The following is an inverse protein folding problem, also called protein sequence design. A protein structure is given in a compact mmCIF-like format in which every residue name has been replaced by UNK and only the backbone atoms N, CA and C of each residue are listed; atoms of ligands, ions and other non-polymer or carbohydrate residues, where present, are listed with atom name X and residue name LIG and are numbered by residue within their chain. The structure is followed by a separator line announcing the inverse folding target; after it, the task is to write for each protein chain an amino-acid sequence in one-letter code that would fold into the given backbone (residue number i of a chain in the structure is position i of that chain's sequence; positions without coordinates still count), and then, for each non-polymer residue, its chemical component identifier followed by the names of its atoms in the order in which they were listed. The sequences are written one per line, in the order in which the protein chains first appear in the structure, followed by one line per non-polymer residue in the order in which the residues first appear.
data_IF_863620527626
#
_entry.id   IF_863620527626
#
_cell.length_a   1.000
_cell.length_b   1.000
_cell.length_c   1.000
_cell.angle_alpha   90.00
_cell.angle_beta   90.00
_cell.angle_gamma   90.00
#
_symmetry.space_group_name_H-M   'P 1'
#
loop_
_entity.id
_entity.type
_entity.pdbx_description
1 polymer ?
#
# COMPACT_ATOMS: atom_id res chain seq x y z
N UNK A 1 64.21 3.17 31.99
CA UNK A 1 62.98 2.84 32.03
C UNK A 1 61.61 3.51 31.40
N UNK A 2 60.88 2.89 30.88
CA UNK A 2 60.34 3.77 29.93
C UNK A 2 58.84 3.97 30.74
N UNK A 3 57.84 4.92 30.54
CA UNK A 3 56.91 4.88 31.15
C UNK A 3 55.43 3.96 30.93
N UNK A 4 54.97 3.23 32.29
CA UNK A 4 53.55 2.04 31.32
C UNK A 4 52.29 3.28 31.37
N UNK A 5 52.15 2.18 29.94
CA UNK A 5 50.71 2.72 29.68
C UNK A 5 48.97 2.35 30.71
N UNK A 6 48.94 3.60 30.98
CA UNK A 6 47.82 3.39 32.24
C UNK A 6 46.65 2.93 31.18
N UNK A 7 45.53 2.02 31.97
CA UNK A 7 44.58 1.43 31.58
C UNK A 7 43.61 2.21 31.99
N UNK A 8 42.99 3.15 30.77
CA UNK A 8 41.78 3.73 31.14
C UNK A 8 40.71 3.06 31.36
N UNK A 9 40.32 2.55 32.44
CA UNK A 9 38.68 2.24 33.02
C UNK A 9 37.66 2.57 32.09
N UNK A 10 36.54 1.13 31.58
CA UNK A 10 35.60 1.35 30.99
C UNK A 10 34.47 2.15 31.35
N UNK A 11 34.56 3.22 30.63
CA UNK A 11 33.29 4.12 30.67
C UNK A 11 32.62 3.42 31.03
N UNK A 12 31.30 3.34 31.72
CA UNK A 12 30.07 2.58 31.64
C UNK A 12 28.96 3.13 31.32
N UNK A 13 28.76 2.88 29.66
CA UNK A 13 28.13 3.09 29.00
C UNK A 13 26.89 2.25 28.90
N UNK A 14 25.22 2.83 29.35
CA UNK A 14 24.54 1.56 29.00
C UNK A 14 24.49 0.97 27.93
N UNK A 15 24.23 -0.13 28.04
CA UNK A 15 24.18 -0.87 26.85
C UNK A 15 22.34 -1.46 26.71
N UNK A 16 22.02 -1.33 25.73
CA UNK A 16 20.31 -1.64 25.58
C UNK A 16 20.54 -3.41 25.49
N UNK A 17 19.59 -4.29 26.40
CA UNK A 17 19.74 -5.78 25.84
C UNK A 17 19.23 -5.84 24.37
N UNK A 18 20.10 -7.20 23.95
CA UNK A 18 19.92 -7.61 22.24
C UNK A 18 18.61 -8.13 23.22
N UNK A 19 17.73 -8.04 22.19
CA UNK A 19 16.73 -8.98 22.07
C UNK A 19 16.58 -9.92 20.54
N UNK A 20 16.91 -11.03 21.19
CA UNK A 20 16.64 -12.37 19.95
C UNK A 20 15.24 -12.53 19.53
N UNK A 21 15.02 -12.63 18.12
CA UNK A 21 13.59 -12.80 17.91
C UNK A 21 12.96 -14.30 18.08
N UNK A 22 12.26 -14.29 18.95
CA UNK A 22 11.39 -15.40 19.63
C UNK A 22 9.80 -15.25 18.59
N UNK A 23 9.93 -16.92 18.28
CA UNK A 23 8.92 -17.17 18.01
C UNK A 23 7.56 -17.08 18.19
N UNK A 24 6.21 -15.93 18.31
CA UNK A 24 5.21 -16.41 18.63
C UNK A 24 4.45 -17.18 18.06
N UNK A 25 4.12 -18.20 19.58
CA UNK A 25 3.47 -19.02 19.12
C UNK A 25 1.85 -18.57 19.13
N UNK A 26 1.46 -17.93 18.14
CA UNK A 26 -0.25 -17.44 17.93
C UNK A 26 -0.48 -19.00 17.43
N UNK A 27 -1.34 -19.14 18.29
CA UNK A 27 -1.85 -21.22 18.04
C UNK A 27 -2.38 -21.25 16.79
N UNK A 28 -2.27 -22.00 16.12
CA UNK A 28 -2.66 -22.57 14.36
C UNK A 28 -4.28 -21.75 14.43
N UNK A 29 -5.17 -21.18 15.15
CA UNK A 29 -6.23 -20.82 14.95
C UNK A 29 -6.24 -18.99 14.12
N UNK A 30 -5.32 -18.60 14.81
CA UNK A 30 -4.90 -16.95 14.10
C UNK A 30 -4.88 -17.06 12.49
N UNK A 31 -3.40 -17.96 12.30
CA UNK A 31 -3.21 -17.72 11.02
C UNK A 31 -4.53 -18.26 9.84
N UNK A 32 -5.47 -19.25 10.35
CA UNK A 32 -6.75 -19.36 9.59
C UNK A 32 -7.24 -18.43 9.42
N UNK A 33 -7.64 -18.31 10.68
CA UNK A 33 -8.75 -16.74 10.58
C UNK A 33 -8.30 -15.59 9.69
N UNK A 34 -7.22 -15.70 9.68
CA UNK A 34 -6.46 -14.31 9.12
C UNK A 34 -6.81 -14.65 7.21
N UNK A 35 -6.21 -16.08 7.17
CA UNK A 35 -6.58 -16.51 5.18
C UNK A 35 -7.77 -16.68 4.86
N UNK A 36 -9.26 -17.04 6.04
CA UNK A 36 -10.66 -17.20 5.62
C UNK A 36 -11.18 -15.95 5.27
N UNK A 37 -11.02 -14.41 6.30
CA UNK A 37 -11.05 -13.04 5.99
C UNK A 37 -10.61 -12.62 4.60
N UNK A 38 -9.16 -13.30 4.13
CA UNK A 38 -8.65 -12.64 2.75
C UNK A 38 -8.97 -13.35 2.14
N UNK A 39 -9.78 -14.69 1.89
CA UNK A 39 -10.22 -15.28 0.89
C UNK A 39 -11.47 -14.60 0.86
N UNK A 40 -12.62 -14.36 1.63
CA UNK A 40 -14.01 -13.53 1.83
C UNK A 40 -13.50 -11.94 1.14
N UNK A 41 -12.30 -11.68 1.68
CA UNK A 41 -12.74 -10.36 0.89
C UNK A 41 -11.69 -9.75 -0.25
N UNK A 42 -11.55 -11.57 -1.17
CA UNK A 42 -11.13 -11.90 -2.64
C UNK A 42 -12.31 -11.78 -3.12
N UNK A 43 -13.31 -12.91 -2.69
CA UNK A 43 -14.07 -13.20 -3.51
C UNK A 43 -15.43 -12.26 -3.62
N UNK A 44 -15.61 -11.57 -2.22
CA UNK A 44 -16.63 -10.29 -2.23
C UNK A 44 -15.82 -9.45 -3.96
N UNK A 45 -14.90 -9.37 -4.06
CA UNK A 45 -14.02 -8.25 -5.12
C UNK A 45 -14.23 -8.58 -6.63
N UNK A 46 -14.92 -10.35 -6.35
CA UNK A 46 -14.91 -10.56 -7.89
C UNK A 46 -15.92 -9.93 -8.65
N UNK A 47 -15.42 -9.68 -9.76
CA UNK A 47 -16.25 -8.85 -11.10
C UNK A 47 -17.26 -9.37 -10.97
N UNK A 48 -17.87 -10.82 -10.96
CA UNK A 48 -19.22 -11.39 -11.12
C UNK A 48 -19.92 -10.88 -10.43
N UNK A 49 -19.44 -10.86 -9.42
CA UNK A 49 -20.38 -10.35 -7.54
C UNK A 49 -20.93 -8.98 -8.16
N UNK A 50 -19.88 -8.09 -8.15
CA UNK A 50 -20.13 -6.68 -8.50
C UNK A 50 -20.72 -6.32 -9.75
N UNK A 51 -21.24 -7.43 -10.86
CA UNK A 51 -21.88 -7.10 -11.87
C UNK A 51 -23.01 -7.43 -11.74
N UNK A 52 -23.32 -8.73 -10.78
CA UNK A 52 -24.67 -8.65 -9.98
C UNK A 52 -25.31 -8.21 -9.65
N UNK A 53 -24.42 -7.41 -8.34
CA UNK A 53 -24.95 -6.33 -7.41
C UNK A 53 -25.06 -5.20 -8.70
N UNK A 54 -24.34 -4.72 -9.37
CA UNK A 54 -25.01 -3.00 -10.41
C UNK A 54 -26.14 -3.74 -10.99
N UNK A 55 -26.57 -4.70 -11.56
CA UNK A 55 -27.77 -5.08 -12.31
C UNK A 55 -29.38 -5.17 -11.17
N UNK A 56 -28.70 -5.75 -9.67
CA UNK A 56 -29.99 -5.53 -8.80
C UNK A 56 -29.97 -4.47 -8.11
N UNK A 57 -29.33 -3.37 -8.32
CA UNK A 57 -29.01 -2.01 -7.39
C UNK A 57 -29.46 -1.27 -8.30
N UNK A 58 -30.67 -0.16 -7.85
CA UNK A 58 -31.27 1.16 -8.48
C UNK A 58 -30.55 1.99 -8.87
N UNK A 59 -29.01 2.54 -7.97
CA UNK A 59 -28.31 3.32 -8.17
C UNK A 59 -27.39 3.53 -8.99
N UNK A 60 -27.55 5.30 -9.16
CA UNK A 60 -26.37 5.49 -10.33
C UNK A 60 -25.04 5.00 -10.38
N UNK A 61 -24.60 4.63 -11.23
CA UNK A 61 -22.86 4.53 -11.41
C UNK A 61 -21.92 5.84 -11.79
N UNK A 62 -21.05 6.27 -10.95
CA UNK A 62 -20.77 7.38 -10.68
C UNK A 62 -19.39 6.99 -12.23
N UNK A 63 -20.41 8.07 -13.60
CA UNK A 63 -19.18 8.23 -14.89
C UNK A 63 -18.54 9.36 -14.67
N UNK A 64 -16.99 9.21 -15.34
CA UNK A 64 -16.46 10.74 -15.10
C UNK A 64 -16.90 11.36 -16.50
N UNK A 65 -16.96 12.49 -16.18
CA UNK A 65 -17.14 13.68 -16.79
C UNK A 65 -16.70 13.73 -18.44
N UNK A 66 -15.44 12.82 -18.54
CA UNK A 66 -15.28 12.45 -19.75
C UNK A 66 -15.95 11.35 -20.87
N UNK A 67 -16.79 11.54 -20.86
CA UNK A 67 -17.58 10.77 -21.13
C UNK A 67 -17.48 9.60 -22.02
N UNK A 68 -17.55 8.10 -21.93
CA UNK A 68 -17.36 7.18 -22.74
C UNK A 68 -15.66 6.46 -23.40
N UNK A 69 -15.85 5.03 -22.73
CA UNK A 69 -15.27 4.36 -23.59
C UNK A 69 -13.35 4.08 -23.30
N UNK A 70 -13.29 5.47 -22.15
CA UNK A 70 -11.49 5.05 -21.78
C UNK A 70 -12.08 4.55 -20.54
N UNK A 71 -13.07 4.25 -19.58
CA UNK A 71 -12.75 3.75 -18.15
C UNK A 71 -12.97 1.97 -18.62
N UNK A 72 -13.42 1.54 -19.70
CA UNK A 72 -13.87 0.09 -20.29
C UNK A 72 -12.28 -0.78 -20.89
N UNK A 73 -11.65 0.22 -21.18
CA UNK A 73 -10.61 -0.10 -21.91
C UNK A 73 -9.26 -0.60 -20.73
N UNK A 74 -9.26 -1.39 -20.44
CA UNK A 74 -8.38 -2.11 -19.54
C UNK A 74 -7.43 -1.63 -18.21
N UNK A 75 -8.21 -0.27 -17.96
CA UNK A 75 -7.42 0.15 -16.76
C UNK A 75 -7.63 -0.71 -15.28
N UNK A 76 -6.87 -1.06 -14.71
CA UNK A 76 -6.87 -1.06 -12.99
C UNK A 76 -7.32 -0.72 -12.06
N UNK A 77 -8.58 -1.12 -11.68
CA UNK A 77 -9.47 0.09 -11.20
C UNK A 77 -8.74 -0.13 -9.54
N UNK A 78 -8.17 -0.93 -9.26
CA UNK A 78 -6.85 -0.76 -8.21
C UNK A 78 -5.67 0.32 -7.99
N UNK A 79 -5.54 0.25 -9.68
CA UNK A 79 -4.85 1.59 -9.95
C UNK A 79 -5.58 2.62 -9.66
N UNK A 80 -6.47 3.29 -10.14
CA UNK A 80 -7.58 4.34 -10.05
C UNK A 80 -8.02 4.50 -8.38
N UNK A 81 -8.43 3.42 -7.55
CA UNK A 81 -8.78 3.21 -6.16
C UNK A 81 -7.66 3.86 -5.40
N UNK A 82 -6.14 4.03 -5.56
CA UNK A 82 -5.10 4.23 -5.11
C UNK A 82 -4.71 5.09 -5.52
N UNK A 83 -4.96 6.14 -6.79
CA UNK A 83 -4.74 7.19 -6.94
C UNK A 83 -5.88 7.92 -6.16
N UNK A 84 -6.82 7.73 -6.19
CA UNK A 84 -8.22 8.79 -5.78
C UNK A 84 -7.88 8.43 -4.12
N UNK A 85 -7.68 7.51 -3.68
CA UNK A 85 -6.86 7.52 -2.23
C UNK A 85 -6.23 8.48 -1.79
N UNK A 86 -4.86 8.21 -2.65
CA UNK A 86 -3.81 9.27 -2.43
C UNK A 86 -4.18 10.58 -2.30
N UNK A 87 -5.54 11.21 -3.33
CA UNK A 87 -5.50 12.50 -4.21
C UNK A 87 -6.43 12.99 -2.13
N UNK A 88 -7.37 11.90 -1.56
CA UNK A 88 -7.70 12.36 -0.28
C UNK A 88 -7.28 12.26 0.83
N UNK A 89 -6.14 11.58 0.50
CA UNK A 89 -4.91 11.97 1.79
C UNK A 89 -3.91 13.81 1.48
N UNK A 90 -3.80 13.65 0.20
CA UNK A 90 -2.70 14.89 0.08
C UNK A 90 -3.70 16.34 0.45
N UNK A 91 -5.17 16.09 -0.13
CA UNK A 91 -5.87 17.32 0.24
C UNK A 91 -6.77 16.88 2.22
N UNK A 92 -6.30 15.99 2.59
CA UNK A 92 -7.16 15.87 3.91
C UNK A 92 -5.97 16.59 4.78
N UNK A 93 -4.44 16.43 4.55
CA UNK A 93 -3.21 16.72 5.11
C UNK A 93 -2.82 17.91 4.55
N UNK A 94 -3.08 18.53 3.15
CA UNK A 94 -2.39 19.18 2.60
C UNK A 94 -1.20 19.47 2.36
N UNK A 95 -0.36 18.17 2.30
CA UNK A 95 0.55 17.39 1.76
C UNK A 95 0.74 16.47 0.67
N UNK A 96 2.12 17.35 -0.55
CA UNK A 96 1.97 16.09 -1.35
C UNK A 96 2.88 14.75 -1.01
N UNK A 97 2.63 14.00 -2.06
CA UNK A 97 2.85 12.46 -1.66
C UNK A 97 4.38 11.92 -2.41
N UNK A 98 5.80 12.27 -2.34
CA UNK A 98 6.37 11.86 -3.46
C UNK A 98 6.80 10.45 -4.09
N UNK A 99 6.75 10.12 -5.27
CA UNK A 99 6.51 8.85 -6.08
C UNK A 99 7.90 8.46 -6.17
N UNK A 100 7.84 7.14 -5.95
CA UNK A 100 9.61 6.79 -5.63
C UNK A 100 10.05 6.04 -6.79
N UNK A 101 11.01 5.88 -7.45
CA UNK A 101 11.06 5.80 -8.71
C UNK A 101 11.25 4.43 -9.23
N UNK A 102 10.94 3.13 -8.15
CA UNK A 102 10.47 1.93 -8.49
C UNK A 102 8.87 2.02 -8.84
N UNK A 103 8.07 2.98 -7.90
CA UNK A 103 6.44 2.92 -8.49
C UNK A 103 6.22 3.59 -9.36
N UNK A 104 7.20 4.78 -9.64
CA UNK A 104 6.73 5.38 -11.36
C UNK A 104 7.16 4.22 -12.42
N UNK A 105 8.16 3.45 -12.60
CA UNK A 105 8.33 2.83 -13.34
C UNK A 105 7.14 1.57 -13.59
N UNK A 106 6.88 1.26 -12.01
CA UNK A 106 5.76 0.36 -12.18
C UNK A 106 4.29 0.96 -12.86
N UNK A 107 3.88 2.37 -12.76
CA UNK A 107 2.88 3.47 -13.26
C UNK A 107 3.23 3.19 -14.89
N UNK A 108 4.42 3.75 -15.00
CA UNK A 108 5.09 3.77 -16.79
C UNK A 108 4.43 2.15 -17.66
N UNK A 109 4.95 1.38 -16.89
CA UNK A 109 4.55 -0.15 -17.49
C UNK A 109 3.13 -0.68 -17.91
N UNK A 110 2.38 0.24 -16.27
CA UNK A 110 0.67 0.15 -16.46
C UNK A 110 -0.19 0.88 -17.60
N UNK A 111 0.40 1.95 -17.60
CA UNK A 111 -0.84 2.54 -18.52
C UNK A 111 0.00 3.64 -19.48
N UNK A 112 -0.34 4.20 -20.44
CA UNK A 112 -0.39 5.48 -21.35
C UNK A 112 -0.91 6.42 -20.49
N UNK A 113 -1.21 6.30 -19.02
CA UNK A 113 -1.72 7.88 -18.02
C UNK A 113 -0.89 8.51 -17.51
N UNK A 114 0.82 7.74 -17.67
CA UNK A 114 2.19 8.51 -17.42
C UNK A 114 2.06 10.04 -17.69
N UNK A 115 1.90 10.08 -19.25
CA UNK A 115 1.61 11.18 -20.11
C UNK A 115 0.93 12.60 -19.17
N UNK A 116 0.03 12.46 -18.45
CA UNK A 116 -1.22 13.23 -17.72
C UNK A 116 -0.54 13.80 -16.22
N UNK A 117 0.07 13.05 -15.72
CA UNK A 117 0.88 13.01 -13.92
C UNK A 117 2.01 14.13 -14.40
N UNK A 118 2.94 14.11 -14.93
CA UNK A 118 4.00 14.83 -15.56
C UNK A 118 3.66 16.23 -16.14
N UNK A 119 2.82 16.72 -16.34
CA UNK A 119 2.10 17.94 -16.95
C UNK A 119 1.62 19.27 -15.63
N UNK A 120 2.17 18.82 -14.80
CA UNK A 120 2.08 20.16 -14.03
C UNK A 120 3.28 20.36 -12.96
#
# INVERSE_FOLDING_TARGET
MGPTLRKFDKVEIYKVPKLAPVHFDEGNNSVRKKEQSRLIARASKSRIIKDLFAEFDDKPEEVDATGGVRAEMMHDKRIEEKFAERSRYEEENFIRLPISKNELKKLKNNSKKFRMILRI
#
